data_IF_395068592043
#
_entry.id   IF_395068592043
#
_cell.length_a   1.000
_cell.length_b   1.000
_cell.length_c   1.000
_cell.angle_alpha   90.00
_cell.angle_beta   90.00
_cell.angle_gamma   90.00
#
_symmetry.space_group_name_H-M   'P 1'
#
loop_
_entity.id
_entity.type
_entity.pdbx_description
1 polymer ?
#
# COMPACT_ATOMS: atom_id res chain seq x y z
N UNK A 1 -16.28 1.25 -2.73
CA UNK A 1 -15.02 0.54 -2.18
C UNK A 1 -13.97 1.21 -2.92
N UNK A 2 -13.14 2.28 -2.37
CA UNK A 2 -12.08 2.99 -3.40
C UNK A 2 -10.99 1.98 -3.52
N UNK A 3 -10.56 2.50 -4.77
CA UNK A 3 -9.40 1.13 -5.44
C UNK A 3 -7.98 1.50 -4.21
N UNK A 4 -7.49 0.36 -3.93
CA UNK A 4 -6.36 0.02 -3.06
C UNK A 4 -5.31 1.03 -2.76
N UNK A 5 -4.75 1.44 -4.53
CA UNK A 5 -4.04 2.68 -4.70
C UNK A 5 -4.37 3.48 -4.69
N UNK A 6 -5.57 4.33 -4.83
CA UNK A 6 -6.33 5.38 -4.89
C UNK A 6 -6.12 5.78 -3.08
N UNK A 7 -6.59 4.73 -2.10
CA UNK A 7 -6.87 4.64 -0.70
C UNK A 7 -5.42 4.93 -0.26
N UNK A 8 -4.65 3.85 -1.03
CA UNK A 8 -2.70 4.27 -0.20
C UNK A 8 -2.76 5.75 -0.48
N UNK A 9 -2.89 6.32 -1.51
CA UNK A 9 -2.19 7.55 -2.04
C UNK A 9 -2.68 8.73 -1.17
N UNK A 10 -4.02 9.07 -1.22
CA UNK A 10 -5.08 9.68 -0.53
C UNK A 10 -5.39 10.22 0.72
N UNK A 11 -5.65 8.62 1.11
CA UNK A 11 -6.39 8.63 2.63
C UNK A 11 -4.95 7.80 3.58
N UNK A 12 -3.82 6.99 3.08
CA UNK A 12 -2.90 6.84 4.26
C UNK A 12 -1.86 7.37 3.88
N UNK A 13 -1.44 8.48 3.09
CA UNK A 13 -0.54 9.35 2.34
C UNK A 13 0.75 8.48 1.69
N UNK A 14 0.71 7.18 1.69
CA UNK A 14 1.43 6.74 0.92
C UNK A 14 1.39 6.67 -0.21
N UNK A 15 2.09 8.28 -1.08
CA UNK A 15 1.90 8.96 -2.30
C UNK A 15 3.36 8.81 -3.12
N UNK A 16 4.24 7.82 -2.50
CA UNK A 16 5.64 8.10 -2.96
C UNK A 16 6.46 7.26 -2.11
N UNK A 17 7.12 6.05 -2.89
CA UNK A 17 8.01 4.59 -2.51
C UNK A 17 8.74 5.16 -1.53
N UNK A 18 9.24 4.60 -0.16
CA UNK A 18 10.14 5.07 0.84
C UNK A 18 11.98 4.20 0.08
N UNK A 19 11.31 2.93 -0.28
CA UNK A 19 12.61 2.16 -0.63
C UNK A 19 12.81 2.65 -1.97
N UNK A 20 13.99 2.16 -2.51
CA UNK A 20 14.67 2.79 -4.61
C UNK A 20 15.13 1.26 -4.74
N UNK A 21 14.94 0.49 -6.03
CA UNK A 21 15.31 0.08 -6.90
C UNK A 21 14.18 -1.09 -6.88
N UNK A 22 14.35 -1.98 -7.97
CA UNK A 22 12.55 -2.33 -8.43
C UNK A 22 12.28 -3.28 -7.58
N UNK A 23 13.47 -4.14 -7.16
CA UNK A 23 12.94 -5.48 -5.93
C UNK A 23 12.60 -5.24 -4.83
N UNK A 24 13.10 -3.59 -4.03
CA UNK A 24 12.43 -2.80 -2.98
C UNK A 24 11.42 -2.98 -2.47
N UNK A 25 10.96 -1.56 -3.95
CA UNK A 25 9.63 -1.38 -4.42
C UNK A 25 8.56 -2.10 -4.27
N UNK A 26 9.06 -3.39 -5.24
CA UNK A 26 7.83 -4.36 -5.04
C UNK A 26 7.16 -5.34 -3.58
N UNK A 27 8.46 -5.15 -2.96
CA UNK A 27 8.19 -5.85 -1.74
C UNK A 27 7.73 -4.71 -1.23
N UNK A 28 8.04 -3.40 -0.75
CA UNK A 28 7.31 -2.06 -0.14
C UNK A 28 5.61 -2.07 -0.05
N UNK A 29 5.75 -2.38 -1.83
CA UNK A 29 4.11 -2.67 -2.83
C UNK A 29 3.47 -3.27 -1.61
N UNK A 30 4.25 -4.37 -1.90
CA UNK A 30 2.91 -5.89 -1.51
C UNK A 30 2.80 -6.12 -0.13
N UNK A 31 3.93 -5.38 0.86
CA UNK A 31 3.44 -5.34 2.45
C UNK A 31 2.10 -4.23 2.69
N UNK A 32 2.11 -3.01 2.23
CA UNK A 32 1.57 -2.24 2.01
C UNK A 32 0.11 -2.78 1.98
N UNK A 33 -0.32 -3.63 0.44
CA UNK A 33 -1.30 -4.11 -0.06
C UNK A 33 -1.57 -5.36 1.03
N UNK A 34 -0.85 -5.94 1.23
CA UNK A 34 -1.27 -7.03 2.35
C UNK A 34 -1.60 -6.49 3.89
N UNK A 35 -1.28 -5.37 4.50
CA UNK A 35 -1.99 -4.69 5.76
C UNK A 35 -3.11 -4.12 5.31
N UNK A 36 -3.09 -3.58 3.81
CA UNK A 36 -4.81 -3.00 3.24
C UNK A 36 -5.64 -4.30 3.56
N UNK A 37 -5.42 -5.34 3.29
CA UNK A 37 -6.92 -6.37 2.66
C UNK A 37 -6.41 -6.92 4.32
N UNK A 38 -5.97 -6.94 5.54
CA UNK A 38 -6.33 -7.50 6.77
C UNK A 38 -6.65 -6.52 7.19
N UNK A 39 -6.24 -5.18 7.13
CA UNK A 39 -7.37 -4.18 7.55
C UNK A 39 -8.85 -4.38 7.63
N UNK A 40 -8.81 -4.58 6.16
CA UNK A 40 -10.56 -5.00 5.50
C UNK A 40 -10.91 -6.15 6.04
N UNK A 41 -10.68 -7.44 6.51
CA UNK A 41 -10.83 -8.39 7.15
C UNK A 41 -11.04 -7.98 8.65
N UNK A 42 -10.70 -7.57 9.79
CA UNK A 42 -10.82 -6.89 11.08
C UNK A 42 -12.09 -6.08 11.26
N UNK A 43 -12.48 -5.36 10.18
CA UNK A 43 -13.32 -4.36 10.32
C UNK A 43 -14.18 -4.99 8.90
#
# INVERSE_FOLDING_TARGET
VEPVFGNLKFNKGRGRFMLRGKEKVAIETGLLVIAHNLAKMVR
#
